data_IF_401156412328
#
_entry.id   IF_401156412328
#
_cell.length_a   1.000
_cell.length_b   1.000
_cell.length_c   1.000
_cell.angle_alpha   90.00
_cell.angle_beta   90.00
_cell.angle_gamma   90.00
#
_symmetry.space_group_name_H-M   'P 1'
#
loop_
_entity.id
_entity.type
_entity.pdbx_description
1 polymer ?
#
# COMPACT_ATOMS: atom_id res chain seq x y z
N UNK A 1 -33.47 -0.84 -15.85
CA UNK A 1 -32.17 0.06 -14.73
C UNK A 1 -30.72 -0.48 -15.18
N UNK A 2 -30.31 0.74 -15.45
CA UNK A 2 -28.90 0.88 -15.22
C UNK A 2 -28.42 0.69 -13.70
N UNK A 3 -27.77 -0.59 -13.23
CA UNK A 3 -27.08 -1.00 -12.10
C UNK A 3 -25.63 -0.17 -12.90
N UNK A 4 -25.49 1.22 -11.80
CA UNK A 4 -24.38 1.68 -12.16
C UNK A 4 -23.10 1.06 -11.20
N UNK A 5 -21.90 1.08 -11.84
CA UNK A 5 -20.64 0.55 -11.30
C UNK A 5 -20.69 0.79 -9.89
N UNK A 6 -20.87 2.39 -9.34
CA UNK A 6 -21.02 2.45 -8.29
C UNK A 6 -22.26 1.93 -7.21
N UNK A 7 -23.09 1.50 -8.00
CA UNK A 7 -24.38 0.75 -6.78
C UNK A 7 -24.02 -0.66 -6.71
N UNK A 8 -23.07 -1.24 -7.45
CA UNK A 8 -22.87 -2.88 -7.40
C UNK A 8 -21.68 -2.64 -6.83
N UNK A 9 -20.62 -1.74 -6.28
CA UNK A 9 -19.04 -1.76 -5.34
C UNK A 9 -19.89 -1.16 -3.93
N UNK A 10 -21.20 -0.44 -3.65
CA UNK A 10 -21.29 -0.06 -2.71
C UNK A 10 -20.36 1.44 -2.24
N UNK A 11 -19.62 1.76 -3.36
CA UNK A 11 -19.25 2.94 -3.62
C UNK A 11 -19.51 4.31 -3.00
N UNK A 12 -18.76 4.59 -2.08
CA UNK A 12 -18.50 6.10 -0.42
C UNK A 12 -17.38 6.89 -0.79
N UNK A 13 -17.36 8.16 -1.18
CA UNK A 13 -16.55 9.00 -0.91
C UNK A 13 -16.56 8.80 0.78
N UNK A 14 -15.13 8.37 1.49
CA UNK A 14 -15.04 8.37 2.92
C UNK A 14 -14.56 9.49 3.65
N UNK A 15 -13.80 10.03 2.89
CA UNK A 15 -13.16 11.35 3.46
C UNK A 15 -12.83 12.39 2.37
N UNK A 16 -12.69 13.88 2.22
CA UNK A 16 -11.83 14.44 0.96
C UNK A 16 -11.25 15.61 1.81
N UNK A 17 -10.73 16.36 1.08
CA UNK A 17 -9.77 17.59 1.70
C UNK A 17 -8.04 17.59 1.60
N UNK A 18 -7.93 15.71 0.85
CA UNK A 18 -6.36 15.96 0.95
C UNK A 18 -5.34 16.58 -0.13
N UNK A 19 -4.21 16.44 0.39
CA UNK A 19 -2.94 16.73 -0.57
C UNK A 19 -2.54 15.20 -1.16
N UNK A 20 -2.91 15.07 -2.57
CA UNK A 20 -2.47 13.45 -2.73
C UNK A 20 -2.18 12.92 -1.67
N UNK A 21 -3.11 11.97 -1.18
CA UNK A 21 -2.78 10.66 -0.72
C UNK A 21 -3.03 9.15 -0.88
N UNK A 22 -1.41 8.92 -1.40
CA UNK A 22 -0.72 7.80 -1.94
C UNK A 22 -1.23 6.47 -0.98
N UNK A 23 -0.78 6.80 0.12
CA UNK A 23 -0.82 6.09 1.37
C UNK A 23 -2.05 5.59 2.18
N UNK A 24 -2.79 4.41 2.34
CA UNK A 24 -3.57 4.37 3.33
C UNK A 24 -3.65 2.85 4.55
N UNK A 25 -3.66 2.76 5.55
CA UNK A 25 -3.44 1.93 6.32
C UNK A 25 -4.65 1.82 7.49
N UNK A 26 -5.26 0.82 7.75
CA UNK A 26 -5.92 0.31 8.75
C UNK A 26 -6.00 0.24 10.13
N UNK A 27 -5.85 0.87 11.25
CA UNK A 27 -5.65 0.73 12.63
C UNK A 27 -7.11 0.16 13.63
N UNK A 28 -6.79 -1.25 13.61
CA UNK A 28 -8.01 -2.11 14.11
C UNK A 28 -8.24 -1.62 15.49
N UNK A 29 -6.86 -0.76 16.24
CA UNK A 29 -7.72 -0.97 17.65
C UNK A 29 -7.95 0.48 17.98
N UNK A 30 -7.59 1.71 16.98
CA UNK A 30 -8.25 2.94 16.86
C UNK A 30 -9.40 3.28 16.28
N UNK A 31 -9.67 1.84 15.37
CA UNK A 31 -10.65 1.98 14.65
C UNK A 31 -11.04 3.42 13.35
N UNK A 32 -9.66 3.62 13.09
CA UNK A 32 -9.55 4.37 12.18
C UNK A 32 -8.27 4.33 11.02
N UNK A 33 -8.46 4.66 10.09
CA UNK A 33 -7.74 4.81 8.68
C UNK A 33 -6.27 6.00 9.03
N UNK A 34 -4.92 5.55 8.85
CA UNK A 34 -4.07 6.11 8.90
C UNK A 34 -3.76 6.71 7.26
N UNK A 35 -3.02 8.07 6.85
CA UNK A 35 -2.90 8.20 5.69
C UNK A 35 -1.44 9.29 5.36
N UNK A 36 -0.95 8.87 4.22
CA UNK A 36 0.12 10.32 4.19
C UNK A 36 0.04 11.33 2.90
N UNK A 37 0.63 12.84 3.43
CA UNK A 37 0.16 13.25 2.68
C UNK A 37 1.68 13.84 2.00
N UNK A 38 1.40 14.41 0.14
CA UNK A 38 2.34 14.78 0.21
C UNK A 38 3.61 16.11 0.39
N UNK A 39 3.06 16.58 1.06
CA UNK A 39 3.75 17.69 1.75
C UNK A 39 3.89 17.45 3.43
N UNK A 40 3.73 15.95 3.47
CA UNK A 40 4.19 15.34 5.19
C UNK A 40 3.77 15.32 5.85
N UNK A 41 2.09 15.48 5.75
CA UNK A 41 1.17 15.28 7.19
C UNK A 41 0.76 13.79 7.06
N UNK A 42 0.64 13.65 7.83
CA UNK A 42 0.49 12.51 9.05
C UNK A 42 -1.34 12.13 8.95
N UNK A 43 -2.05 11.70 8.00
CA UNK A 43 -3.59 12.08 8.78
C UNK A 43 -4.05 10.79 8.98
N UNK A 44 -5.01 10.93 10.26
CA UNK A 44 -5.89 10.28 10.38
C UNK A 44 -7.33 10.16 10.20
N UNK A 45 -7.77 9.34 9.85
CA UNK A 45 -9.38 9.47 8.87
C UNK A 45 -10.19 8.75 9.58
N UNK A 46 -11.22 9.03 10.54
CA UNK A 46 -12.23 8.44 11.53
C UNK A 46 -13.05 7.83 10.31
N UNK A 47 -13.84 6.53 10.43
CA UNK A 47 -15.31 6.40 9.98
C UNK A 47 -16.32 7.05 9.54
N UNK A 48 -16.55 7.98 10.12
CA UNK A 48 -17.46 8.91 10.14
C UNK A 48 -17.47 9.88 8.78
N UNK A 49 -15.70 9.85 8.47
CA UNK A 49 -15.28 10.64 7.64
C UNK A 49 -14.36 12.05 7.65
N UNK A 50 -14.53 12.32 9.18
CA UNK A 50 -13.86 13.19 9.81
C UNK A 50 -12.14 13.19 9.62
N UNK A 51 -11.44 13.94 9.64
CA UNK A 51 -9.94 14.01 9.53
C UNK A 51 -9.15 14.76 10.16
N UNK A 52 -8.38 14.67 10.80
CA UNK A 52 -7.41 15.65 11.54
C UNK A 52 -5.85 15.09 10.98
N UNK A 53 -5.07 16.27 10.74
CA UNK A 53 -3.06 15.74 10.84
C UNK A 53 -3.15 15.62 12.48
N UNK A 54 -1.89 14.77 12.34
CA UNK A 54 -1.81 14.32 13.89
C UNK A 54 -0.12 14.84 13.96
N UNK A 55 0.72 14.96 12.83
CA UNK A 55 2.11 15.12 12.84
C UNK A 55 2.05 15.56 11.27
N UNK A 56 3.32 16.75 11.46
CA UNK A 56 4.40 17.17 10.01
C UNK A 56 5.36 16.74 9.46
N UNK A 57 6.02 15.87 9.01
CA UNK A 57 7.43 15.67 8.55
C UNK A 57 7.81 17.00 7.65
N UNK A 58 8.45 18.08 8.00
CA UNK A 58 9.14 19.45 7.44
C UNK A 58 10.21 18.39 6.32
N UNK A 59 9.49 18.73 5.02
CA UNK A 59 10.12 18.28 3.72
C UNK A 59 9.84 16.95 3.45
N UNK A 60 8.79 16.08 4.12
CA UNK A 60 8.48 15.35 3.93
C UNK A 60 7.74 15.12 2.70
N UNK A 61 7.63 13.26 2.06
CA UNK A 61 6.61 13.64 0.82
C UNK A 61 5.84 11.79 1.72
N UNK A 62 5.29 11.58 1.55
CA UNK A 62 4.63 10.39 2.50
C UNK A 62 3.96 9.32 1.37
N UNK A 63 4.63 8.22 1.61
CA UNK A 63 3.94 7.36 1.14
C UNK A 63 3.19 6.22 1.63
N UNK A 64 3.87 4.85 1.12
CA UNK A 64 3.05 3.61 2.18
C UNK A 64 3.52 3.92 3.71
N UNK A 65 2.38 3.29 4.44
CA UNK A 65 1.82 3.20 5.63
C UNK A 65 2.07 1.89 6.04
N UNK A 66 2.72 1.26 7.10
CA UNK A 66 2.04 -0.10 7.93
C UNK A 66 2.16 0.09 9.73
N UNK A 67 1.39 -0.51 10.23
CA UNK A 67 1.30 -0.66 11.87
C UNK A 67 2.22 -1.87 12.03
N UNK A 68 2.68 -1.97 13.36
CA UNK A 68 2.87 -2.92 14.47
C UNK A 68 1.70 -3.22 15.47
N UNK A 69 1.46 -4.44 16.18
CA UNK A 69 0.80 -4.84 17.02
C UNK A 69 0.46 -3.68 18.22
N UNK A 70 1.50 -3.31 18.51
CA UNK A 70 1.96 -1.57 19.70
C UNK A 70 1.02 -0.62 18.79
N UNK A 71 0.46 -0.94 17.65
CA UNK A 71 0.13 0.54 17.05
C UNK A 71 1.17 1.72 17.08
N UNK A 72 2.30 1.46 16.93
CA UNK A 72 3.67 2.02 15.91
C UNK A 72 3.30 2.19 14.67
N UNK A 73 2.92 3.38 14.62
CA UNK A 73 3.19 3.65 12.54
C UNK A 73 4.46 3.79 11.91
N UNK A 74 4.56 2.91 11.11
CA UNK A 74 6.06 3.06 9.94
C UNK A 74 5.21 3.90 8.92
N UNK A 75 6.44 5.21 7.90
CA UNK A 75 5.43 5.41 7.28
C UNK A 75 6.95 5.71 6.36
N UNK A 76 7.20 5.39 5.23
CA UNK A 76 8.03 5.73 4.08
C UNK A 76 7.67 7.48 3.53
N UNK A 77 9.10 8.11 3.41
CA UNK A 77 9.23 9.37 3.52
C UNK A 77 10.51 9.50 1.90
N UNK A 78 10.39 9.19 0.58
CA UNK A 78 11.38 9.71 -0.17
C UNK A 78 11.66 10.96 -0.62
N UNK A 79 10.76 11.76 0.38
CA UNK A 79 11.43 13.02 0.50
C UNK A 79 12.54 13.40 1.85
N UNK A 80 12.23 12.58 2.40
CA UNK A 80 13.89 12.99 3.55
C UNK A 80 14.50 11.48 3.33
N UNK A 81 14.10 10.63 2.39
CA UNK A 81 15.17 9.68 2.00
C UNK A 81 14.62 8.35 3.57
N UNK A 82 14.25 8.44 3.76
CA UNK A 82 13.88 7.81 5.55
C UNK A 82 12.17 6.76 5.73
N UNK A 83 12.20 6.04 6.72
CA UNK A 83 11.36 5.76 7.22
C UNK A 83 11.34 6.15 8.48
N UNK A 84 9.93 6.72 8.45
CA UNK A 84 9.60 7.36 9.96
C UNK A 84 8.97 6.12 11.00
N UNK A 85 9.31 6.20 11.87
CA UNK A 85 8.27 5.85 12.97
C UNK A 85 7.91 6.74 14.04
N UNK A 86 6.29 6.61 14.13
CA UNK A 86 5.29 7.52 15.01
C UNK A 86 4.87 6.35 15.84
N UNK A 87 5.60 7.22 17.12
CA UNK A 87 4.91 6.06 18.34
C UNK A 87 3.16 6.72 18.76
N UNK A 88 2.71 5.93 19.62
CA UNK A 88 1.59 6.11 20.03
C UNK A 88 1.01 7.33 20.66
N UNK A 89 2.12 7.90 21.14
CA UNK A 89 2.40 9.68 22.00
C UNK A 89 2.15 10.60 20.42
N UNK A 90 2.54 10.26 19.28
CA UNK A 90 3.22 11.13 18.11
C UNK A 90 4.18 11.26 17.76
N UNK A 91 5.09 10.97 18.81
CA UNK A 91 6.72 11.09 18.91
C UNK A 91 7.07 10.41 17.64
N UNK A 92 7.80 11.38 16.53
CA UNK A 92 8.68 10.67 15.53
C UNK A 92 9.65 10.66 15.72
N UNK A 93 10.49 9.60 14.83
CA UNK A 93 11.82 8.93 14.88
C UNK A 93 11.95 8.34 13.73
N UNK A 94 13.36 8.64 13.29
CA UNK A 94 13.71 7.61 12.08
C UNK A 94 13.51 6.20 12.76
N UNK A 95 13.87 5.39 11.30
CA UNK A 95 13.91 3.82 11.97
C UNK A 95 14.97 3.24 10.79
N UNK A 96 16.24 2.95 10.83
CA UNK A 96 16.87 1.76 9.94
C UNK A 96 17.63 3.24 9.30
N UNK A 97 18.39 2.33 8.25
CA UNK A 97 19.09 3.98 7.61
C UNK A 97 18.77 4.57 6.36
N UNK A 98 19.18 5.61 5.75
CA UNK A 98 18.58 6.00 4.40
C UNK A 98 18.28 4.88 3.73
N UNK A 99 17.18 5.34 2.80
CA UNK A 99 16.53 4.58 1.81
C UNK A 99 16.35 5.83 0.68
N UNK A 100 16.95 5.27 -0.80
CA UNK A 100 16.85 6.23 -1.64
C UNK A 100 15.45 6.73 -2.09
N UNK A 101 14.51 5.65 -2.17
CA UNK A 101 13.09 6.21 -2.82
C UNK A 101 12.18 4.85 -1.56
N UNK A 102 12.43 5.49 -0.50
CA UNK A 102 10.90 4.71 0.54
C UNK A 102 9.98 4.42 -0.13
N UNK A 103 9.04 3.60 -0.49
CA UNK A 103 7.69 3.52 -1.38
C UNK A 103 6.58 3.06 -0.23
N UNK A 104 7.12 1.53 -0.58
CA UNK A 104 5.47 1.11 0.78
C UNK A 104 6.38 -0.44 1.68
N UNK A 105 6.29 -0.29 3.09
CA UNK A 105 6.31 -1.06 4.33
C UNK A 105 5.43 -2.20 4.30
N UNK A 106 5.57 -3.04 5.06
CA UNK A 106 5.66 -4.53 5.03
C UNK A 106 5.91 -5.25 6.46
N UNK A 107 4.99 -5.64 7.38
CA UNK A 107 6.01 -6.80 8.24
C UNK A 107 5.63 -7.72 8.13
N UNK A 108 6.94 -8.60 7.84
CA UNK A 108 6.90 -9.91 7.99
C UNK A 108 6.44 -11.00 9.60
N UNK A 109 6.25 -11.83 9.42
CA UNK A 109 5.51 -12.57 10.82
C UNK A 109 6.53 -12.22 11.94
N UNK A 110 7.94 -12.63 11.33
CA UNK A 110 8.86 -12.51 12.50
C UNK A 110 9.24 -11.42 13.03
N UNK A 111 8.84 -9.97 12.36
CA UNK A 111 8.64 -8.49 12.59
C UNK A 111 10.06 -7.72 11.95
N UNK A 112 10.58 -8.31 10.93
CA UNK A 112 11.17 -7.91 10.15
C UNK A 112 10.26 -6.63 9.16
N UNK A 113 10.51 -5.69 8.82
CA UNK A 113 10.25 -4.74 7.94
C UNK A 113 10.61 -4.71 6.71
N UNK A 114 9.68 -5.10 5.40
CA UNK A 114 10.39 -4.86 4.27
C UNK A 114 9.74 -3.47 3.65
N UNK A 115 10.82 -3.16 2.79
CA UNK A 115 10.39 -1.71 2.24
C UNK A 115 10.59 -1.84 1.00
N UNK A 116 9.90 -1.55 -0.10
CA UNK A 116 10.22 -1.23 -1.34
C UNK A 116 11.05 0.35 -1.74
N UNK A 117 11.95 -0.44 -1.90
CA UNK A 117 12.79 1.13 -2.75
C UNK A 117 12.92 0.82 -4.24
N UNK A 118 12.09 2.14 -4.63
CA UNK A 118 11.80 2.25 -5.96
C UNK A 118 12.45 2.28 -6.81
N UNK A 119 13.52 3.42 -6.56
CA UNK A 119 14.69 3.46 -7.69
C UNK A 119 13.71 4.70 -8.64
N UNK A 120 13.88 4.29 -9.92
CA UNK A 120 13.75 5.67 -10.95
C UNK A 120 12.37 4.45 -12.08
N UNK A 121 12.02 5.03 -12.19
CA UNK A 121 10.78 4.68 -13.39
C UNK A 121 11.42 4.53 -14.88
N UNK A 122 12.47 5.62 -14.99
CA UNK A 122 13.13 5.57 -16.20
C UNK A 122 13.92 4.14 -16.47
N UNK A 123 15.01 3.54 -15.79
CA UNK A 123 15.19 2.09 -15.48
C UNK A 123 15.58 1.41 -14.30
N UNK A 124 15.35 -0.14 -14.80
CA UNK A 124 15.50 -0.67 -13.08
C UNK A 124 16.76 -0.70 -12.24
N UNK A 125 16.16 -0.33 -11.16
CA UNK A 125 17.22 0.15 -9.92
C UNK A 125 16.33 0.11 -8.78
N UNK A 126 15.38 -0.20 -8.73
CA UNK A 126 14.00 -0.62 -7.52
C UNK A 126 15.42 -2.03 -6.69
N UNK A 127 14.95 -1.59 -5.41
CA UNK A 127 15.47 -2.71 -4.53
C UNK A 127 14.47 -2.85 -3.43
N UNK A 128 14.41 -4.20 -2.81
CA UNK A 128 13.77 -4.38 -1.14
C UNK A 128 14.70 -4.32 -0.24
N UNK A 129 14.41 -3.61 0.60
CA UNK A 129 15.47 -3.53 1.76
C UNK A 129 14.82 -4.23 3.31
N UNK A 130 15.27 -4.42 4.07
CA UNK A 130 15.29 -5.17 5.29
C UNK A 130 15.60 -4.25 5.94
N UNK A 131 14.71 -3.64 6.84
CA UNK A 131 14.79 -3.33 8.70
C UNK A 131 14.49 -4.55 9.55
N UNK A 132 15.65 -4.65 10.02
CA UNK A 132 15.34 -5.56 11.92
C UNK A 132 14.75 -4.64 12.94
N UNK A 133 14.42 -5.58 13.74
CA UNK A 133 13.58 -4.95 14.54
C UNK A 133 14.51 -4.09 15.70
N UNK A 134 16.11 -4.04 15.52
CA UNK A 134 16.90 -3.11 15.68
C UNK A 134 17.32 -2.13 15.66
N UNK A 135 17.02 -2.05 13.96
CA UNK A 135 17.18 -0.55 13.31
C UNK A 135 17.68 -1.56 12.03
N UNK A 136 18.56 -2.70 12.37
CA UNK A 136 20.05 -2.28 11.18
C UNK A 136 18.96 -2.69 9.98
N UNK A 137 19.90 -2.34 8.83
CA UNK A 137 19.24 -2.60 7.39
C UNK A 137 20.34 -3.00 6.63
N UNK A 138 19.29 -3.76 5.63
CA UNK A 138 20.07 -4.59 4.68
C UNK A 138 19.45 -4.47 2.97
N UNK A 139 19.93 -5.04 1.99
CA UNK A 139 19.09 -5.24 1.10
C UNK A 139 19.11 -6.60 0.22
N UNK A 140 18.20 -6.80 -0.08
CA UNK A 140 17.50 -8.47 -0.12
C UNK A 140 16.75 -9.23 -1.52
N UNK A 141 17.15 -8.15 -2.82
CA UNK A 141 16.99 -9.23 -3.57
C UNK A 141 17.72 -9.08 -5.22
N UNK A 142 17.62 -10.19 -5.72
CA UNK A 142 18.99 -10.69 -6.52
C UNK A 142 19.41 -10.16 -7.83
N UNK A 143 18.04 -8.83 -8.36
CA UNK A 143 18.46 -7.98 -9.73
C UNK A 143 17.61 -6.71 -8.86
N UNK A 144 17.90 -6.08 -10.05
CA UNK A 144 17.05 -4.52 -9.87
C UNK A 144 15.74 -4.76 -10.19
N UNK A 145 14.28 -3.88 -9.37
CA UNK A 145 13.41 -4.10 -9.88
C UNK A 145 13.30 -3.06 -10.68
N UNK A 146 12.09 -2.85 -11.81
CA UNK A 146 11.49 -2.06 -12.38
C UNK A 146 10.76 -1.09 -11.83
N UNK A 147 10.86 -0.37 -11.03
CA UNK A 147 10.22 0.68 -9.75
C UNK A 147 9.72 -0.27 -8.70
N UNK A 148 9.95 -0.65 -7.61
CA UNK A 148 9.35 -1.63 -6.63
C UNK A 148 8.21 -0.51 -6.63
N UNK A 149 6.94 -0.88 -6.10
CA UNK A 149 5.95 -0.04 -5.77
C UNK A 149 5.03 -0.77 -4.68
N UNK A 150 4.10 -1.32 -4.71
CA UNK A 150 3.45 -1.35 -3.29
C UNK A 150 3.99 -3.28 -2.75
N UNK A 151 3.67 -3.40 -1.83
CA UNK A 151 4.12 -5.14 -1.29
C UNK A 151 3.00 -5.54 -0.30
N UNK A 152 3.15 -6.73 -0.32
CA UNK A 152 2.74 -7.35 0.25
C UNK A 152 2.82 -9.07 0.99
N UNK A 153 2.88 -9.24 2.31
CA UNK A 153 3.22 -9.97 2.71
C UNK A 153 2.37 -11.80 2.75
N UNK A 154 2.42 -12.32 2.56
CA UNK A 154 1.78 -13.62 3.01
C UNK A 154 2.77 -14.52 4.26
N UNK A 155 2.53 -15.30 4.55
CA UNK A 155 2.83 -16.73 5.67
C UNK A 155 4.46 -16.64 5.27
N UNK A 156 5.12 -16.54 4.22
CA UNK A 156 6.33 -17.32 3.65
C UNK A 156 6.81 -16.27 2.83
N UNK A 157 6.21 -15.19 1.53
CA UNK A 157 6.52 -14.79 0.72
C UNK A 157 6.29 -13.24 0.67
N UNK A 158 7.28 -12.34 -0.06
CA UNK A 158 6.66 -11.44 -0.02
C UNK A 158 6.54 -10.65 -1.91
N UNK A 159 5.45 -10.56 -2.02
CA UNK A 159 4.79 -10.04 -3.11
C UNK A 159 5.28 -8.54 -3.40
N UNK A 160 5.70 -8.22 -4.97
CA UNK A 160 6.21 -7.22 -5.20
C UNK A 160 5.76 -6.46 -6.27
N UNK A 161 4.92 -5.06 -6.35
CA UNK A 161 4.54 -4.75 -8.05
C UNK A 161 6.13 -4.10 -8.52
N UNK A 162 6.24 -4.29 -9.61
CA UNK A 162 7.14 -3.24 -10.43
C UNK A 162 6.39 -3.12 -11.63
N UNK A 163 5.98 -1.53 -11.10
CA UNK A 163 5.13 -0.52 -11.97
C UNK A 163 5.63 -0.30 -13.50
N UNK A 164 7.04 -0.18 -13.41
CA UNK A 164 7.77 0.41 -14.54
C UNK A 164 7.68 -0.86 -15.84
N UNK A 165 7.50 -2.21 -15.12
CA UNK A 165 7.69 -3.50 -15.92
C UNK A 165 6.75 -4.29 -15.56
N UNK A 166 5.18 -4.02 -15.84
CA UNK A 166 4.01 -4.19 -15.21
C UNK A 166 3.50 -5.41 -15.00
N UNK A 167 4.03 -6.11 -13.51
CA UNK A 167 4.30 -7.40 -13.08
C UNK A 167 3.62 -7.34 -11.41
N UNK A 168 3.36 -8.53 -10.81
CA UNK A 168 4.37 -8.93 -9.57
C UNK A 168 4.71 -9.75 -9.48
N UNK A 169 6.22 -9.66 -8.40
CA UNK A 169 7.10 -10.81 -8.48
C UNK A 169 7.06 -11.21 -7.14
N UNK A 170 7.64 -12.57 -6.82
CA UNK A 170 7.69 -13.17 -5.41
C UNK A 170 8.91 -13.06 -5.25
N UNK A 171 8.98 -13.31 -4.02
CA UNK A 171 10.42 -13.16 -3.26
C UNK A 171 10.00 -14.09 -1.97
N UNK A 172 10.77 -15.29 -1.70
CA UNK A 172 10.36 -15.83 -0.41
C UNK A 172 11.07 -15.18 0.83
N UNK A 173 10.49 -15.28 1.87
CA UNK A 173 11.09 -14.20 2.54
C UNK A 173 12.50 -14.96 3.40
N UNK A 174 13.14 -16.19 3.21
CA UNK A 174 14.27 -16.78 3.39
C UNK A 174 15.14 -16.66 1.93
N UNK A 175 14.55 -16.39 1.22
CA UNK A 175 15.24 -16.54 -0.58
C UNK A 175 15.93 -15.14 -0.73
N UNK A 176 16.46 -15.17 -2.08
CA UNK A 176 17.12 -13.95 -2.65
C UNK A 176 16.54 -14.28 -4.40
N UNK A 177 16.15 -15.47 -4.73
CA UNK A 177 15.87 -15.13 -5.97
C UNK A 177 14.30 -14.33 -5.87
N UNK A 178 14.15 -13.86 -7.26
CA UNK A 178 12.89 -13.09 -6.92
C UNK A 178 12.43 -13.53 -8.89
N UNK A 179 11.59 -14.03 -8.46
CA UNK A 179 10.37 -14.43 -9.87
C UNK A 179 8.75 -14.10 -10.11
N UNK A 180 9.09 -13.54 -11.77
CA UNK A 180 8.13 -12.68 -11.92
C UNK A 180 6.61 -14.02 -12.09
N UNK A 181 5.64 -13.64 -11.31
CA UNK A 181 4.21 -14.17 -11.31
C UNK A 181 3.26 -14.02 -12.03
N UNK A 182 2.88 -12.74 -11.85
CA UNK A 182 1.62 -12.00 -12.56
C UNK A 182 2.23 -11.28 -13.68
N UNK A 183 1.96 -11.07 -14.49
CA UNK A 183 1.89 -10.47 -15.97
C UNK A 183 0.57 -9.16 -16.05
N UNK A 184 1.15 -7.61 -15.99
CA UNK A 184 -0.27 -7.27 -15.74
C UNK A 184 -0.02 -6.04 -17.09
N UNK A 185 -0.78 -6.36 -18.48
CA UNK A 185 -0.63 -5.92 -19.50
C UNK A 185 -1.46 -4.52 -19.79
N UNK A 186 -1.06 -3.56 -20.17
CA UNK A 186 -1.60 -2.48 -20.26
C UNK A 186 -2.38 -1.25 -18.89
N UNK A 187 -1.67 -1.64 -18.05
CA UNK A 187 -1.71 -1.12 -16.91
C UNK A 187 0.02 -0.70 -16.06
N UNK A 188 -0.75 0.01 -15.26
CA UNK A 188 0.34 0.95 -13.80
C UNK A 188 0.09 0.16 -12.71
N UNK A 189 0.40 -0.56 -12.14
CA UNK A 189 0.29 -1.45 -11.19
C UNK A 189 0.91 -0.86 -9.63
N UNK A 190 0.06 -0.52 -8.50
CA UNK A 190 0.32 0.26 -7.74
C UNK A 190 0.61 -0.82 -5.89
N UNK A 191 -0.95 -0.45 -5.46
CA UNK A 191 -0.81 -1.22 -4.35
C UNK A 191 -1.37 -2.96 -4.63
N UNK A 192 -1.36 -3.42 -3.52
CA UNK A 192 -1.42 -4.92 -2.94
C UNK A 192 -2.02 -5.21 -1.63
N UNK A 193 -3.19 -6.39 -1.96
CA UNK A 193 -3.52 -6.45 -0.01
C UNK A 193 -4.13 -7.57 -0.97
N UNK A 194 -3.87 -8.25 0.21
CA UNK A 194 -4.98 -9.86 0.29
C UNK A 194 -6.61 -10.23 0.86
N UNK A 195 -6.63 -10.80 0.17
CA UNK A 195 -8.04 -11.06 0.55
C UNK A 195 -8.45 -12.49 1.44
N UNK A 196 -9.41 -12.78 2.42
CA UNK A 196 -9.10 -13.85 2.97
C UNK A 196 -9.46 -15.40 2.66
N UNK A 197 -9.81 -15.05 1.11
CA UNK A 197 -9.82 -16.63 0.28
C UNK A 197 -8.17 -16.62 -0.13
N UNK A 198 -7.18 -15.70 0.24
CA UNK A 198 -6.06 -15.70 -0.83
C UNK A 198 -5.82 -15.26 -1.78
N UNK A 199 -7.08 -14.61 -2.33
CA UNK A 199 -6.69 -13.90 -3.55
C UNK A 199 -5.47 -12.63 -3.28
N UNK A 200 -4.98 -11.94 -4.25
CA UNK A 200 -4.15 -10.74 -4.21
C UNK A 200 -4.67 -10.13 -4.86
N UNK A 201 -5.27 -8.99 -4.46
CA UNK A 201 -6.07 -7.25 -4.85
C UNK A 201 -4.90 -6.78 -5.39
N UNK A 202 -5.07 -6.44 -6.57
CA UNK A 202 -3.63 -5.38 -7.64
C UNK A 202 -4.50 -4.12 -7.74
N UNK A 203 -4.38 -2.96 -7.50
CA UNK A 203 -4.51 -1.62 -7.77
C UNK A 203 -3.89 -1.00 -8.75
N UNK A 204 -4.37 -0.61 -9.59
CA UNK A 204 -3.78 0.28 -11.09
C UNK A 204 -3.65 1.35 -11.21
N UNK A 205 -3.01 2.74 -10.88
CA UNK A 205 -3.61 3.93 -11.36
C UNK A 205 -3.70 4.78 -12.95
N UNK A 206 -3.10 3.57 -13.42
CA UNK A 206 -3.65 3.78 -14.96
C UNK A 206 -3.51 2.45 -15.90
N UNK A 207 -4.81 2.45 -16.57
CA UNK A 207 -6.31 3.08 -16.11
C UNK A 207 -6.62 2.74 -15.09
N UNK A 208 -7.79 3.44 -14.31
CA UNK A 208 -8.21 3.15 -13.48
C UNK A 208 -8.93 1.35 -13.33
N UNK A 209 -8.53 0.75 -12.25
CA UNK A 209 -8.35 -0.65 -12.71
C UNK A 209 -7.87 -1.17 -11.29
N UNK A 210 -8.95 -1.87 -10.73
CA UNK A 210 -8.71 -3.15 -9.55
C UNK A 210 -8.59 -4.26 -10.27
N UNK A 211 -7.64 -5.27 -9.89
CA UNK A 211 -7.54 -6.50 -10.12
C UNK A 211 -7.64 -7.78 -9.41
N UNK A 212 -7.71 -9.07 -9.29
CA UNK A 212 -7.78 -9.67 -8.58
C UNK A 212 -7.16 -10.99 -8.80
N UNK A 213 -6.37 -11.46 -8.26
CA UNK A 213 -5.45 -12.64 -9.10
C UNK A 213 -5.57 -13.82 -7.90
N UNK A 214 -5.50 -15.32 -7.91
CA UNK A 214 -5.63 -16.24 -7.43
C UNK A 214 -4.58 -17.46 -8.51
N UNK A 215 -3.96 -18.39 -7.54
CA UNK A 215 -2.67 -19.06 -8.27
C UNK A 215 -4.06 -19.99 -9.30
N UNK A 216 -5.28 -20.78 -9.01
CA UNK A 216 -6.10 -21.34 -9.87
C UNK A 216 -6.78 -20.66 -11.02
N UNK A 217 -7.28 -19.00 -10.75
CA UNK A 217 -8.32 -18.33 -11.40
C UNK A 217 -7.34 -17.46 -12.43
N UNK A 218 -6.38 -17.30 -12.15
CA UNK A 218 -5.41 -16.42 -12.50
C UNK A 218 -6.38 -14.71 -12.51
N UNK A 219 -5.77 -13.93 -13.19
CA UNK A 219 -6.42 -12.51 -13.57
C UNK A 219 -7.84 -12.36 -13.28
N UNK A 220 -8.47 -11.70 -12.53
CA UNK A 220 -9.93 -11.42 -12.81
C UNK A 220 -9.76 -9.55 -12.65
N UNK A 221 -10.62 -8.93 -13.71
CA UNK A 221 -10.72 -7.18 -13.41
C UNK A 221 -12.27 -7.51 -12.72
N UNK A 222 -11.58 -6.39 -11.89
CA UNK A 222 -12.76 -6.48 -10.39
C UNK A 222 -13.78 -4.93 -10.59
N UNK A 223 -12.88 -4.22 -11.60
CA UNK A 223 -13.50 -2.71 -11.14
C UNK A 223 -12.51 -1.92 -12.64
N UNK A 224 -13.22 -1.53 -13.78
CA UNK A 224 -12.52 -0.77 -14.92
C UNK A 224 -13.23 0.45 -15.12
N UNK A 225 -12.75 1.65 -14.58
CA UNK A 225 -13.34 3.17 -14.33
C UNK A 225 -12.51 4.22 -15.65
N UNK A 226 -13.02 3.90 -16.70
CA UNK A 226 -11.95 4.69 -17.42
C UNK A 226 -11.73 6.57 -17.32
N UNK A 227 -13.19 6.82 -16.77
CA UNK A 227 -12.84 8.59 -16.77
C UNK A 227 -12.44 9.14 -15.97
N UNK A 228 -12.54 8.06 -14.60
CA UNK A 228 -11.82 8.69 -13.23
C UNK A 228 -12.83 9.48 -12.51
N UNK A 229 -13.89 9.28 -12.62
CA UNK A 229 -15.27 9.96 -11.55
C UNK A 229 -15.19 9.29 -10.36
N UNK A 230 -15.19 8.07 -10.04
CA UNK A 230 -15.79 7.16 -9.05
C UNK A 230 -14.24 6.87 -8.34
N UNK A 231 -13.47 6.37 -9.03
CA UNK A 231 -11.94 6.15 -8.42
C UNK A 231 -11.12 6.47 -9.41
N UNK A 232 -10.18 7.74 -9.32
CA UNK A 232 -9.47 8.32 -9.60
C UNK A 232 -7.73 7.86 -9.32
N UNK A 233 -6.97 7.15 -10.18
CA UNK A 233 -5.77 6.78 -9.85
C UNK A 233 -5.13 6.28 -8.93
N UNK A 234 -6.22 4.87 -8.18
CA UNK A 234 -5.74 4.31 -7.08
C UNK A 234 -4.61 3.69 -7.13
N UNK A 235 -3.70 3.90 -6.07
CA UNK A 235 -2.61 3.37 -5.62
C UNK A 235 -2.94 2.49 -4.32
N UNK A 236 -1.99 2.69 -3.25
CA UNK A 236 -2.18 2.02 -1.73
C UNK A 236 -3.89 1.82 -1.81
N UNK A 237 -3.84 0.28 -1.36
CA UNK A 237 -5.55 0.20 -0.64
C UNK A 237 -5.31 -0.67 0.86
N UNK A 238 -6.33 -0.12 1.58
CA UNK A 238 -6.58 -0.87 2.56
C UNK A 238 -7.79 -1.62 2.90
N UNK A 239 -7.80 -2.81 3.52
CA UNK A 239 -9.16 -3.69 3.88
C UNK A 239 -9.74 -2.78 5.34
N UNK A 240 -10.56 -2.67 5.70
CA UNK A 240 -10.96 -1.79 6.72
C UNK A 240 -11.94 -2.49 7.50
N UNK A 241 -12.79 -2.39 8.39
CA UNK A 241 -14.15 -1.94 9.26
C UNK A 241 -13.37 -3.92 10.19
N UNK A 242 -14.42 -3.90 10.86
CA UNK A 242 -14.72 -5.05 11.98
C UNK A 242 -14.27 -6.73 10.86
N UNK A 243 -15.36 -6.33 10.19
CA UNK A 243 -14.89 -7.79 9.03
C UNK A 243 -13.69 -7.89 8.02
N UNK A 244 -13.53 -6.58 8.31
CA UNK A 244 -12.56 -5.78 7.21
C UNK A 244 -13.37 -6.15 5.46
N UNK A 245 -14.93 -6.45 5.75
CA UNK A 245 -15.57 -5.96 4.63
C UNK A 245 -15.57 -4.74 3.68
N UNK A 246 -15.22 -3.87 3.72
CA UNK A 246 -14.41 -2.67 3.46
C UNK A 246 -12.86 -2.67 2.37
N UNK A 247 -13.19 -1.78 1.66
CA UNK A 247 -11.93 -1.56 0.78
C UNK A 247 -11.49 0.31 0.98
N UNK A 248 -10.60 0.67 1.87
CA UNK A 248 -10.13 2.01 1.66
C UNK A 248 -9.32 1.65 0.33
N UNK A 249 -9.30 3.31 -0.54
CA UNK A 249 -8.73 3.63 -2.34
C UNK A 249 -7.89 4.60 -1.46
N UNK A 250 -6.77 4.99 -2.18
CA UNK A 250 -5.93 6.05 -1.90
C UNK A 250 -5.55 6.47 -3.13
N UNK A 251 -5.28 7.45 -3.76
CA UNK A 251 -5.25 7.97 -5.11
C UNK A 251 -4.12 9.31 -5.23
N UNK A 252 -3.19 8.96 -6.33
CA UNK A 252 -2.23 9.15 -6.57
C UNK A 252 -2.78 10.79 -7.49
N UNK A 253 -4.01 11.13 -7.66
CA UNK A 253 -4.36 12.34 -8.38
C UNK A 253 -5.71 13.01 -7.51
N UNK A 254 -6.21 12.17 -7.02
CA UNK A 254 -7.49 12.80 -6.27
C UNK A 254 -7.22 13.36 -4.55
N UNK A 255 -7.80 13.86 -4.42
CA UNK A 255 -8.33 14.35 -2.64
C UNK A 255 -9.11 14.23 -2.03
N UNK A 256 -9.39 12.71 -2.39
CA UNK A 256 -10.39 11.83 -1.24
C UNK A 256 -10.10 9.98 -1.36
N UNK A 257 -10.47 9.89 -0.19
CA UNK A 257 -10.26 8.96 0.38
C UNK A 257 -11.74 7.90 -0.26
N UNK A 258 -12.10 6.92 -1.27
CA UNK A 258 -13.00 6.28 -1.53
C UNK A 258 -12.87 5.00 -1.08
N UNK A 259 -14.24 4.41 -0.58
CA UNK A 259 -14.13 3.08 -0.35
C UNK A 259 -15.05 2.52 -0.91
N UNK A 260 -15.25 1.00 -1.10
CA UNK A 260 -15.95 0.13 -2.21
C UNK A 260 -16.07 -1.23 -0.97
N UNK A 261 -16.97 -2.00 -1.24
CA UNK A 261 -17.53 -3.22 -0.96
C UNK A 261 -16.97 -4.19 -1.56
N UNK A 262 -15.54 -5.12 -1.63
CA UNK A 262 -15.19 -6.02 -2.14
C UNK A 262 -16.56 -7.21 -2.28
N UNK A 263 -15.95 -8.05 -3.13
CA UNK A 263 -16.61 -9.65 -3.25
C UNK A 263 -15.81 -10.63 -2.19
N UNK A 264 -14.97 -10.38 -1.59
CA UNK A 264 -14.20 -10.65 -0.56
C UNK A 264 -13.77 -9.77 0.35
N UNK A 265 -13.93 -10.52 1.60
CA UNK A 265 -13.43 -9.79 2.76
C UNK A 265 -11.72 -9.91 2.77
N UNK A 266 -11.25 -8.72 3.31
CA UNK A 266 -9.78 -8.69 3.32
C UNK A 266 -8.96 -10.08 4.29
N UNK A 267 -7.75 -10.13 4.52
CA UNK A 267 -6.80 -11.16 5.30
C UNK A 267 -7.13 -10.04 6.47
N UNK A 268 -6.71 -10.85 7.83
CA UNK A 268 -5.98 -10.43 8.73
C UNK A 268 -4.26 -10.07 8.46
N UNK A 269 -4.29 -8.87 8.48
CA UNK A 269 -2.76 -8.50 8.06
C UNK A 269 -2.17 -9.13 9.75
N UNK A 270 -0.94 -9.12 9.77
CA UNK A 270 -0.35 -10.41 10.74
C UNK A 270 0.68 -9.35 11.35
N UNK A 271 0.10 -8.68 12.43
CA UNK A 271 1.09 -7.31 12.88
C UNK A 271 2.44 -7.60 14.42
N UNK A 272 3.75 -7.66 13.89
CA UNK A 272 4.82 -8.35 14.93
C UNK A 272 4.58 -7.01 16.36
#
# INVERSE_FOLDING_TARGET
MTNTLSDALDYRVLATGFDHVEGVCWDPVRQCLWAGGEAGQVYRVELDGSVSVVATIDGGALLGLALDAQGTLYICDPGNHQVWKMDTSGGLSAFGDAIDYPNYPAFAPDGRLFVSDSGTFASPSGAIVVIERDGTTSHVASRALAFANGIAIDETTLWIIESAAPAVSALALDGAELVRVIELERCVPDGLAFDADGGLLISCYQPNQLWRWTEDGGLELIFDEWTGELILSPTNVAYYGDDLGRLALASLCGHDIVTIAPAHAGALIRRP
#
